data_IF_443958932032
#
_entry.id   IF_443958932032
#
_cell.length_a   1.000
_cell.length_b   1.000
_cell.length_c   1.000
_cell.angle_alpha   90.00
_cell.angle_beta   90.00
_cell.angle_gamma   90.00
#
_symmetry.space_group_name_H-M   'P 1'
#
loop_
_entity.id
_entity.type
_entity.pdbx_description
1 polymer ?
#
# COMPACT_ATOMS: atom_id res chain seq x y z
N UNK A 1 -23.17 -40.22 -24.21
CA UNK A 1 -23.74 -38.93 -23.16
C UNK A 1 -22.48 -38.62 -22.46
N UNK A 2 -21.60 -38.69 -22.37
CA UNK A 2 -20.61 -38.15 -21.58
C UNK A 2 -20.01 -36.95 -21.95
N UNK A 3 -20.10 -36.02 -22.61
CA UNK A 3 -19.46 -34.90 -23.30
C UNK A 3 -20.31 -33.81 -22.69
N UNK A 4 -21.73 -33.75 -22.34
CA UNK A 4 -22.72 -33.21 -21.91
C UNK A 4 -22.67 -32.89 -20.18
N UNK A 5 -22.45 -33.72 -19.98
CA UNK A 5 -22.53 -33.92 -18.12
C UNK A 5 -21.22 -33.60 -17.61
N UNK A 6 -19.98 -33.65 -18.46
CA UNK A 6 -18.98 -32.66 -17.95
C UNK A 6 -19.01 -31.28 -18.25
N UNK A 7 -19.47 -30.66 -19.36
CA UNK A 7 -19.40 -29.67 -19.78
C UNK A 7 -20.50 -29.03 -18.70
N UNK A 8 -21.61 -29.57 -17.77
CA UNK A 8 -22.45 -28.95 -17.09
C UNK A 8 -21.42 -28.64 -15.98
N UNK A 9 -20.94 -29.95 -15.41
CA UNK A 9 -20.25 -29.75 -14.45
C UNK A 9 -19.47 -28.55 -14.29
N UNK A 10 -18.19 -28.20 -15.44
CA UNK A 10 -17.45 -27.03 -15.54
C UNK A 10 -18.29 -25.98 -15.82
N UNK A 11 -19.45 -25.56 -16.37
CA UNK A 11 -19.77 -24.60 -15.97
C UNK A 11 -20.38 -24.10 -14.57
N UNK A 12 -20.59 -25.17 -13.83
CA UNK A 12 -21.25 -24.92 -12.36
C UNK A 12 -19.68 -24.74 -11.44
N UNK A 13 -18.87 -25.42 -11.53
CA UNK A 13 -17.21 -25.22 -10.81
C UNK A 13 -16.62 -23.35 -11.94
N UNK A 14 -17.12 -22.80 -12.77
CA UNK A 14 -16.99 -21.76 -13.13
C UNK A 14 -17.71 -20.55 -13.09
N UNK A 15 -19.11 -21.11 -12.35
CA UNK A 15 -19.96 -20.18 -11.97
C UNK A 15 -19.45 -19.34 -10.12
N UNK A 16 -19.07 -20.94 -9.73
CA UNK A 16 -18.86 -21.20 -8.04
C UNK A 16 -16.97 -20.13 -8.56
N UNK A 17 -16.64 -20.06 -8.83
CA UNK A 17 -14.99 -18.84 -9.29
C UNK A 17 -15.29 -17.98 -9.09
N UNK A 18 -16.51 -17.28 -9.95
CA UNK A 18 -17.12 -15.99 -10.39
C UNK A 18 -17.60 -15.67 -9.27
N UNK A 19 -18.29 -16.19 -8.34
CA UNK A 19 -19.15 -15.68 -7.12
C UNK A 19 -17.86 -15.46 -6.02
N UNK A 20 -17.08 -16.19 -5.96
CA UNK A 20 -16.11 -16.31 -5.04
C UNK A 20 -15.39 -14.85 -5.08
N UNK A 21 -14.59 -14.93 -6.78
CA UNK A 21 -13.90 -14.05 -7.23
C UNK A 21 -14.44 -12.54 -6.94
N UNK A 22 -16.09 -12.31 -7.22
CA UNK A 22 -16.75 -10.90 -6.88
C UNK A 22 -16.56 -10.77 -5.98
N UNK A 23 -17.33 -12.05 -4.71
CA UNK A 23 -16.86 -11.55 -3.15
C UNK A 23 -15.79 -10.83 -2.70
N UNK A 24 -14.24 -11.78 -3.35
CA UNK A 24 -12.88 -10.71 -3.05
C UNK A 24 -12.96 -9.11 -3.53
N UNK A 25 -13.21 -9.11 -5.19
CA UNK A 25 -13.26 -7.78 -5.87
C UNK A 25 -14.48 -6.97 -4.77
N UNK A 26 -15.29 -7.12 -4.22
CA UNK A 26 -16.01 -6.07 -3.32
C UNK A 26 -15.39 -5.97 -2.30
N UNK A 27 -14.76 -6.87 -1.71
CA UNK A 27 -13.72 -6.67 -0.14
C UNK A 27 -12.99 -6.25 -0.39
N UNK A 28 -11.95 -6.51 -1.47
CA UNK A 28 -11.03 -5.42 -1.78
C UNK A 28 -11.19 -4.29 -2.42
N UNK A 29 -12.22 -3.71 -2.67
CA UNK A 29 -12.57 -2.48 -2.72
C UNK A 29 -12.93 -1.82 -1.97
N UNK A 30 -13.37 -2.25 -0.79
CA UNK A 30 -13.89 -1.79 0.69
C UNK A 30 -12.62 -1.60 1.34
N UNK A 31 -11.91 -2.71 1.50
CA UNK A 31 -10.22 -2.45 2.46
C UNK A 31 -9.96 -1.17 1.71
N UNK A 32 -9.53 -1.44 0.12
CA UNK A 32 -8.67 0.10 -0.34
C UNK A 32 -9.09 1.24 -0.10
N UNK A 33 -10.77 1.63 0.06
CA UNK A 33 -11.39 2.62 0.22
C UNK A 33 -11.32 3.20 1.45
N UNK A 34 -10.77 2.29 2.81
CA UNK A 34 -10.30 2.58 3.99
C UNK A 34 -9.58 2.25 4.41
N UNK A 35 -8.23 2.59 3.42
CA UNK A 35 -7.08 2.49 3.31
C UNK A 35 -7.02 3.69 2.78
N UNK A 36 -7.34 4.08 1.59
CA UNK A 36 -7.22 5.29 1.00
C UNK A 36 -7.65 6.57 2.28
N UNK A 37 -8.72 6.64 2.70
CA UNK A 37 -9.65 7.55 3.76
C UNK A 37 -8.94 7.60 4.62
N UNK A 38 -8.09 6.66 5.06
CA UNK A 38 -6.76 7.10 6.73
C UNK A 38 -5.73 7.48 6.21
N UNK A 39 -5.37 7.26 4.70
CA UNK A 39 -3.97 8.29 4.29
C UNK A 39 -4.90 9.93 4.21
N UNK A 40 -6.01 10.40 3.87
CA UNK A 40 -5.78 11.45 3.50
C UNK A 40 -6.61 11.96 4.69
N UNK A 41 -6.86 11.78 5.80
CA UNK A 41 -7.12 12.10 7.15
C UNK A 41 -5.95 12.42 7.65
N UNK A 42 -4.68 11.79 7.22
CA UNK A 42 -3.65 11.56 7.95
C UNK A 42 -2.77 13.03 7.12
N UNK A 43 -3.12 13.34 5.68
CA UNK A 43 -2.32 14.02 4.71
C UNK A 43 -1.83 15.40 5.07
N UNK A 44 -3.00 16.23 6.06
CA UNK A 44 -2.99 17.39 6.32
C UNK A 44 -1.65 17.82 7.76
N UNK A 45 -1.61 16.21 8.63
CA UNK A 45 -0.93 16.91 9.28
C UNK A 45 0.53 16.69 8.85
N UNK A 46 0.33 15.55 8.04
CA UNK A 46 1.89 15.25 7.18
C UNK A 46 2.85 16.72 6.55
N UNK A 47 1.60 16.97 5.67
CA UNK A 47 2.00 18.20 4.92
C UNK A 47 2.44 19.15 5.74
N UNK A 48 1.49 19.58 6.94
CA UNK A 48 2.21 20.58 8.02
C UNK A 48 3.28 20.91 8.86
N UNK A 49 4.13 19.15 8.89
CA UNK A 49 4.94 18.46 9.83
C UNK A 49 5.94 18.63 8.57
N UNK A 50 5.88 18.55 7.55
CA UNK A 50 7.14 18.57 6.59
C UNK A 50 7.23 19.97 6.09
N UNK A 51 6.34 20.64 5.99
CA UNK A 51 6.84 22.19 5.68
C UNK A 51 7.21 22.65 7.14
N UNK A 52 7.18 22.85 8.57
CA UNK A 52 7.50 22.93 9.32
C UNK A 52 9.00 22.41 9.57
N UNK A 53 9.53 21.66 9.20
CA UNK A 53 11.01 20.31 9.40
C UNK A 53 11.57 21.31 8.31
N UNK A 54 11.13 21.48 6.90
CA UNK A 54 11.97 21.97 5.86
C UNK A 54 12.14 23.48 6.42
N UNK A 55 11.51 24.37 6.93
CA UNK A 55 12.04 25.61 7.53
C UNK A 55 12.53 25.38 8.08
N UNK A 56 12.55 24.77 8.99
CA UNK A 56 13.71 24.69 10.47
C UNK A 56 14.94 23.94 9.88
N UNK A 57 15.06 23.37 9.28
CA UNK A 57 16.63 23.25 8.12
C UNK A 57 16.61 23.96 7.24
N UNK A 58 15.91 25.13 6.61
CA UNK A 58 16.64 26.14 6.07
C UNK A 58 17.00 27.21 6.72
N UNK A 59 15.91 27.49 8.06
CA UNK A 59 16.29 28.53 8.73
C UNK A 59 18.37 29.30 9.41
N UNK A 60 18.74 28.22 8.85
CA UNK A 60 20.37 28.29 9.26
C UNK A 60 20.52 27.94 11.00
N UNK A 61 19.40 27.70 11.56
CA UNK A 61 19.98 26.92 13.06
C UNK A 61 20.92 26.20 13.01
N UNK A 62 21.70 26.31 14.22
CA UNK A 62 23.23 24.93 14.15
C UNK A 62 22.22 23.77 15.21
N UNK A 63 21.23 23.33 14.35
CA UNK A 63 20.71 21.96 14.30
C UNK A 63 21.74 20.69 13.80
N UNK A 64 22.55 20.05 15.24
CA UNK A 64 23.45 19.39 14.80
C UNK A 64 22.32 18.07 15.26
N UNK A 65 22.09 17.45 14.09
CA UNK A 65 20.93 16.57 13.94
C UNK A 65 21.59 15.14 13.19
N UNK A 66 22.17 14.04 13.59
CA UNK A 66 22.42 13.14 12.54
C UNK A 66 21.90 12.78 11.11
N UNK A 67 20.46 12.98 11.43
CA UNK A 67 19.62 12.74 9.82
C UNK A 67 19.80 13.62 9.45
N UNK A 68 19.85 15.14 8.96
CA UNK A 68 20.03 16.47 8.64
C UNK A 68 21.59 16.58 8.38
N UNK A 69 23.04 15.51 8.46
CA UNK A 69 23.90 15.85 8.21
C UNK A 69 24.03 15.38 7.29
N UNK A 70 24.21 15.49 5.97
CA UNK A 70 24.91 15.08 5.01
C UNK A 70 26.94 14.49 5.26
N UNK A 71 26.56 12.71 4.98
CA UNK A 71 27.68 12.42 5.38
C UNK A 71 28.40 12.13 3.83
N UNK A 72 30.43 12.14 4.00
CA UNK A 72 30.82 12.44 2.22
C UNK A 72 31.07 10.84 2.15
N UNK A 73 30.70 9.67 2.51
CA UNK A 73 31.00 8.46 2.38
C UNK A 73 29.99 7.41 3.20
N UNK A 74 29.07 6.97 2.41
CA UNK A 74 28.42 5.84 2.12
C UNK A 74 28.34 4.53 2.32
N UNK A 75 28.62 3.91 3.67
CA UNK A 75 29.42 2.60 3.38
C UNK A 75 28.15 1.80 3.44
N UNK A 76 27.19 1.94 4.09
CA UNK A 76 26.14 0.81 4.71
C UNK A 76 24.63 1.61 3.69
N UNK A 77 23.86 1.27 3.25
CA UNK A 77 22.66 1.57 2.93
C UNK A 77 21.35 0.87 3.26
N UNK A 78 20.72 1.18 3.94
CA UNK A 78 18.94 0.10 4.69
C UNK A 78 18.10 -0.15 3.63
N UNK A 79 16.95 -1.07 3.20
CA UNK A 79 16.42 -1.28 2.04
C UNK A 79 15.33 -1.29 2.76
N UNK A 80 14.28 -0.78 3.20
CA UNK A 80 12.70 -1.09 3.39
C UNK A 80 12.19 -0.89 1.81
N UNK A 81 11.43 -2.60 2.26
CA UNK A 81 10.39 -3.40 0.83
C UNK A 81 9.14 -3.23 2.02
N UNK A 82 8.11 -2.77 1.30
CA UNK A 82 6.93 -2.89 1.60
C UNK A 82 6.01 -3.69 0.98
N UNK A 83 5.86 -4.90 1.28
CA UNK A 83 4.96 -6.13 0.10
C UNK A 83 3.75 -6.27 0.46
N UNK A 84 2.46 -6.90 -0.16
CA UNK A 84 1.68 -7.55 1.03
C UNK A 84 1.61 -9.16 1.45
N UNK A 85 1.25 -8.68 2.66
CA UNK A 85 0.94 -10.17 3.25
C UNK A 85 0.21 -11.52 2.64
N UNK A 86 -0.53 -11.08 1.60
CA UNK A 86 -1.71 -12.38 1.06
C UNK A 86 -1.53 -11.72 -0.70
N UNK A 87 -1.22 -13.21 -1.43
CA UNK A 87 -1.37 -12.76 -2.98
C UNK A 87 -3.43 -12.79 -3.37
N UNK A 88 -3.96 -12.87 -4.48
CA UNK A 88 -5.36 -13.56 -4.41
C UNK A 88 -5.16 -14.21 -3.99
#
# INVERSE_FOLDING_TARGET
MAKTKTLNKRRQSIRSIRKITRTMELISTACYRGAMDRAMSAMAYTDRLTNMVRNLAGSGAEVSHPLLVEHPETKTVQLLVLSSNRGL
#
